data_IF_439217443068
#
_entry.id   IF_439217443068
#
_cell.length_a   1.000
_cell.length_b   1.000
_cell.length_c   1.000
_cell.angle_alpha   90.00
_cell.angle_beta   90.00
_cell.angle_gamma   90.00
#
_symmetry.space_group_name_H-M   'P 1'
#
loop_
_entity.id
_entity.type
_entity.pdbx_description
1 polymer ?
#
# COMPACT_ATOMS: atom_id res chain seq x y z
N UNK A 1 19.19 11.21 4.03
CA UNK A 1 17.68 10.18 3.98
C UNK A 1 17.29 10.17 3.19
N UNK A 2 17.21 10.70 1.85
CA UNK A 2 16.80 10.84 0.57
C UNK A 2 17.56 8.81 0.34
N UNK A 3 19.20 9.20 0.29
CA UNK A 3 20.17 7.94 -0.55
C UNK A 3 19.49 6.91 -0.01
N UNK A 4 19.14 6.98 1.36
CA UNK A 4 18.99 5.36 2.65
C UNK A 4 17.51 5.14 1.90
N UNK A 5 16.01 6.10 1.62
CA UNK A 5 15.01 5.62 0.83
C UNK A 5 15.22 4.73 -0.42
N UNK A 6 16.44 5.83 -1.60
CA UNK A 6 16.24 5.26 -2.34
C UNK A 6 17.05 3.89 -2.71
N UNK A 7 17.99 3.58 -1.88
CA UNK A 7 18.82 1.98 -1.61
C UNK A 7 17.56 1.29 -1.24
N UNK A 8 16.39 1.32 -0.33
CA UNK A 8 15.82 0.34 0.58
C UNK A 8 14.51 0.21 -1.10
N UNK A 9 13.88 1.58 -1.76
CA UNK A 9 13.22 1.12 -2.80
C UNK A 9 14.03 0.41 -4.04
N UNK A 10 15.02 0.45 -4.22
CA UNK A 10 15.74 -0.17 -5.55
C UNK A 10 15.49 -1.16 -5.35
N UNK A 11 16.58 -2.24 -4.19
CA UNK A 11 16.19 -3.56 -3.81
C UNK A 11 15.26 -4.15 -3.67
N UNK A 12 13.96 -2.97 -3.16
CA UNK A 12 12.30 -3.72 -3.27
C UNK A 12 12.33 -3.88 -4.25
N UNK A 13 12.35 -3.03 -5.33
CA UNK A 13 12.01 -3.01 -6.98
C UNK A 13 12.69 -4.39 -7.85
N UNK A 14 13.83 -4.47 -7.91
CA UNK A 14 14.72 -5.54 -7.96
C UNK A 14 13.68 -6.83 -7.67
N UNK A 15 14.01 -6.75 -6.46
CA UNK A 15 13.25 -8.14 -5.43
C UNK A 15 11.97 -8.31 -6.23
N UNK A 16 10.95 -7.69 -6.71
CA UNK A 16 9.62 -7.79 -7.49
C UNK A 16 9.54 -7.93 -8.24
N UNK A 17 10.59 -7.33 -8.99
CA UNK A 17 10.65 -7.71 -10.89
C UNK A 17 11.19 -9.38 -10.92
N UNK A 18 11.81 -9.45 -9.89
CA UNK A 18 12.55 -11.18 -9.72
C UNK A 18 11.58 -12.15 -10.10
N UNK A 19 10.50 -11.21 -8.60
CA UNK A 19 9.49 -12.77 -8.52
C UNK A 19 8.46 -12.79 -9.29
N UNK A 20 8.28 -11.43 -10.44
CA UNK A 20 7.40 -11.72 -11.32
C UNK A 20 7.72 -12.74 -12.58
N UNK A 21 8.94 -12.99 -12.94
CA UNK A 21 9.60 -13.55 -14.42
C UNK A 21 8.80 -13.97 -15.50
N UNK A 22 8.08 -13.31 -15.70
CA UNK A 22 7.46 -12.57 -16.66
C UNK A 22 6.55 -11.40 -16.64
N UNK A 23 7.17 -10.57 -17.60
CA UNK A 23 6.53 -9.16 -17.45
C UNK A 23 5.28 -8.51 -18.05
N UNK A 24 4.55 -9.57 -17.77
CA UNK A 24 3.04 -9.20 -18.55
C UNK A 24 2.18 -7.86 -18.54
N UNK A 25 2.21 -6.96 -19.44
CA UNK A 25 1.35 -5.89 -19.16
C UNK A 25 0.21 -5.61 -17.76
N UNK A 26 -0.99 -6.82 -18.18
CA UNK A 26 -1.83 -7.22 -17.24
C UNK A 26 -1.35 -6.89 -15.70
N UNK A 27 -0.01 -7.63 -15.61
CA UNK A 27 0.63 -7.19 -14.03
C UNK A 27 0.54 -5.57 -13.49
N UNK A 28 0.70 -4.70 -13.99
CA UNK A 28 0.82 -3.16 -13.98
C UNK A 28 -0.49 -2.63 -14.41
N UNK A 29 -1.61 -3.25 -13.76
CA UNK A 29 -3.40 -2.52 -14.07
C UNK A 29 -3.24 -1.17 -12.96
N UNK A 30 -3.75 -0.58 -13.11
CA UNK A 30 -4.64 0.52 -12.84
C UNK A 30 -4.92 -0.16 -10.91
N UNK A 31 -5.29 -0.99 -10.84
CA UNK A 31 -5.72 -1.54 -9.28
C UNK A 31 -4.08 -1.62 -8.35
N UNK A 32 -3.20 -1.98 -9.22
CA UNK A 32 -1.86 -2.09 -8.39
C UNK A 32 -1.31 -0.94 -8.32
N UNK A 33 -1.17 0.23 -9.12
CA UNK A 33 -0.72 1.97 -8.90
C UNK A 33 -1.74 1.94 -7.54
N UNK A 34 -3.20 2.07 -7.77
CA UNK A 34 -4.25 2.40 -6.64
C UNK A 34 -3.65 2.27 -5.26
N UNK A 35 -3.37 0.63 -5.14
CA UNK A 35 -3.25 -0.09 -3.85
C UNK A 35 -1.48 0.68 -3.42
N UNK A 36 -0.80 1.07 -4.13
CA UNK A 36 0.27 1.53 -3.50
C UNK A 36 0.29 2.92 -3.24
N UNK A 37 -0.76 3.84 -4.42
CA UNK A 37 -0.94 4.99 -3.28
C UNK A 37 -1.57 5.04 -2.30
N UNK A 38 -2.36 4.44 -2.19
CA UNK A 38 -3.66 4.20 -1.13
C UNK A 38 -2.79 3.73 0.38
N UNK A 39 -1.65 2.60 0.01
CA UNK A 39 -0.48 2.37 1.15
C UNK A 39 0.02 3.55 1.50
N UNK A 40 0.60 4.69 1.21
CA UNK A 40 1.24 5.71 1.02
C UNK A 40 0.19 7.08 1.87
N UNK A 41 -0.56 6.61 0.89
CA UNK A 41 -1.88 7.95 1.79
C UNK A 41 -2.09 7.71 3.22
N UNK A 42 -3.12 6.28 3.03
CA UNK A 42 -3.36 5.94 4.54
C UNK A 42 -2.39 6.00 5.37
N UNK A 43 -1.33 5.95 5.04
CA UNK A 43 -0.15 5.74 6.47
C UNK A 43 0.17 7.24 6.95
N UNK A 44 -0.25 8.36 5.89
CA UNK A 44 -0.54 9.49 6.62
C UNK A 44 1.13 10.40 6.15
N UNK A 45 1.40 11.69 5.92
CA UNK A 45 2.58 11.84 4.65
C UNK A 45 2.85 12.80 5.62
N UNK A 46 3.54 12.73 7.10
CA UNK A 46 4.22 12.86 8.22
C UNK A 46 5.45 12.43 8.92
N UNK A 47 5.19 11.03 9.01
CA UNK A 47 5.66 9.55 10.11
C UNK A 47 5.96 8.76 9.37
N UNK A 48 7.12 8.32 9.55
CA UNK A 48 7.81 7.07 9.23
C UNK A 48 7.12 5.89 9.34
N UNK A 49 6.55 6.11 10.66
CA UNK A 49 5.88 4.61 11.74
C UNK A 49 4.60 4.40 10.59
N UNK A 50 3.82 5.68 10.68
CA UNK A 50 2.29 5.35 10.18
C UNK A 50 2.49 4.93 8.67
N UNK A 51 3.21 5.43 7.56
CA UNK A 51 3.70 4.99 6.31
C UNK A 51 3.57 3.40 6.40
N UNK A 52 4.98 3.17 7.42
CA UNK A 52 5.05 1.78 7.50
C UNK A 52 3.67 0.78 7.83
N UNK A 53 2.91 1.40 8.85
CA UNK A 53 2.28 0.33 8.79
C UNK A 53 0.75 0.63 8.31
N UNK A 54 0.69 1.65 7.44
CA UNK A 54 -0.41 1.71 6.55
C UNK A 54 -0.01 0.97 5.40
N UNK A 55 1.20 1.07 5.05
CA UNK A 55 1.62 0.02 3.95
C UNK A 55 1.64 -1.62 4.33
N UNK A 56 1.80 -2.14 5.33
CA UNK A 56 2.07 -3.32 5.51
C UNK A 56 0.66 -3.67 5.67
N UNK A 57 -0.87 -2.95 6.34
CA UNK A 57 -2.02 -2.73 6.48
C UNK A 57 -2.56 -2.65 5.16
N UNK A 58 -2.32 -2.40 4.20
CA UNK A 58 -2.95 -1.88 2.45
C UNK A 58 -2.69 -3.58 2.09
N UNK A 59 -0.77 -3.91 1.86
CA UNK A 59 -0.84 -5.02 1.64
C UNK A 59 -1.47 -6.38 2.04
N UNK A 60 -1.84 -6.32 3.07
CA UNK A 60 -2.36 -7.63 3.56
C UNK A 60 -4.15 -7.67 3.88
N UNK A 61 -4.71 -6.16 3.52
CA UNK A 61 -5.81 -6.48 3.29
C UNK A 61 -6.27 -7.27 1.91
N UNK A 62 -6.04 -6.97 0.86
CA UNK A 62 -6.33 -8.05 -0.76
C UNK A 62 -5.92 -9.48 -0.42
N UNK A 63 -4.67 -9.55 0.75
CA UNK A 63 -4.06 -10.79 0.66
C UNK A 63 -5.17 -11.95 1.93
N UNK A 64 -5.99 -11.15 2.80
CA UNK A 64 -6.98 -12.08 3.57
C UNK A 64 -8.08 -11.51 2.74
N UNK A 65 -8.44 -10.75 1.46
CA UNK A 65 -9.76 -10.78 1.12
C UNK A 65 -9.53 -11.92 -0.65
N UNK A 66 -7.62 -12.83 -0.33
CA UNK A 66 -8.00 -13.28 -1.50
C UNK A 66 -9.23 -14.72 -1.75
N UNK A 67 -10.03 -14.90 -0.99
CA UNK A 67 -11.11 -15.47 -0.83
C UNK A 67 -12.17 -15.19 -1.68
N UNK A 68 -12.14 -13.88 -1.98
CA UNK A 68 -13.58 -12.95 -2.63
C UNK A 68 -13.73 -13.43 -4.13
N UNK A 69 -12.74 -13.91 -4.94
CA UNK A 69 -12.61 -14.27 -6.27
C UNK A 69 -13.04 -12.53 -7.35
N UNK A 70 -14.35 -13.14 -7.67
CA UNK A 70 -14.20 -11.77 -8.67
C UNK A 70 -14.25 -10.04 -8.23
N UNK A 71 -14.87 -9.96 -6.92
CA UNK A 71 -15.42 -8.67 -6.59
C UNK A 71 -14.16 -8.03 -5.51
N UNK A 72 -13.10 -9.14 -5.70
CA UNK A 72 -11.75 -8.59 -4.65
C UNK A 72 -11.47 -6.77 -5.07
N UNK A 73 -11.20 -6.27 -6.37
CA UNK A 73 -11.04 -5.02 -6.03
C UNK A 73 -11.90 -4.06 -5.69
N UNK A 74 -12.99 -4.33 -5.69
CA UNK A 74 -14.19 -3.21 -5.76
C UNK A 74 -14.33 -3.49 -3.85
N UNK A 75 -14.02 -4.44 -3.04
CA UNK A 75 -14.40 -4.64 -1.88
C UNK A 75 -12.83 -4.26 -1.21
N UNK A 76 -11.81 -4.61 -1.99
CA UNK A 76 -10.64 -3.93 -1.21
C UNK A 76 -10.38 -2.42 -1.04
N UNK A 77 -10.92 -1.79 -2.46
CA UNK A 77 -11.13 -0.45 -2.42
C UNK A 77 -12.10 0.27 -1.26
N UNK A 78 -13.27 -0.33 -1.18
CA UNK A 78 -14.85 0.24 -0.73
C UNK A 78 -13.88 -0.07 1.38
N UNK A 79 -13.22 -1.01 1.58
CA UNK A 79 -12.59 -1.17 2.57
C UNK A 79 -11.52 -0.01 2.88
N UNK A 80 -10.76 0.12 2.12
CA UNK A 80 -9.50 0.94 2.32
C UNK A 80 -10.51 2.43 2.28
N UNK A 81 -11.41 2.64 1.47
CA UNK A 81 -12.07 4.13 1.62
C UNK A 81 -12.64 4.18 3.32
N UNK A 82 -12.96 3.17 3.46
CA UNK A 82 -13.90 3.13 5.32
C UNK A 82 -12.75 3.30 5.77
N UNK A 83 -11.45 2.95 5.89
CA UNK A 83 -10.26 2.60 7.25
C UNK A 83 -10.35 4.24 6.91
N UNK A 84 -9.72 4.71 5.42
CA UNK A 84 -9.55 6.17 5.43
C UNK A 84 -10.52 7.21 6.09
N UNK A 85 -11.84 7.21 5.74
CA UNK A 85 -13.18 7.58 6.15
C UNK A 85 -12.88 7.49 7.89
N UNK A 86 -12.87 6.53 8.82
CA UNK A 86 -12.41 6.33 9.78
C UNK A 86 -11.60 6.92 10.46
N UNK A 87 -10.07 7.18 9.80
CA UNK A 87 -9.47 7.74 10.63
C UNK A 87 -8.36 8.25 9.20
N UNK A 88 -8.94 9.38 9.30
CA UNK A 88 -8.43 10.72 8.31
C UNK A 88 -7.00 10.88 8.55
N UNK A 89 -6.40 10.93 9.49
CA UNK A 89 -5.15 11.64 10.30
C UNK A 89 -3.82 10.15 10.04
N UNK A 90 -4.26 8.99 9.56
CA UNK A 90 -3.51 7.96 10.04
C UNK A 90 -3.63 7.10 10.72
N UNK A 91 -2.75 5.87 11.14
CA UNK A 91 -2.74 5.30 12.51
C UNK A 91 -2.10 5.66 13.59
N UNK A 92 -0.97 6.80 13.47
CA UNK A 92 -0.36 6.91 14.65
C UNK A 92 -1.19 8.23 15.03
N UNK A 93 -0.69 8.30 16.07
CA UNK A 93 -1.94 9.92 16.62
C UNK A 93 -0.68 10.81 16.59
N UNK A 94 -1.12 12.31 15.88
CA UNK A 94 -0.21 13.53 15.46
C UNK A 94 -0.05 13.98 16.63
N UNK A 95 1.16 13.65 17.77
CA UNK A 95 1.41 14.68 19.08
C UNK A 95 1.96 15.98 18.23
N UNK A 96 0.93 17.03 17.94
CA UNK A 96 1.58 18.30 17.94
C UNK A 96 0.70 18.91 19.50
N UNK A 97 1.63 18.85 20.51
CA UNK A 97 1.36 19.98 21.32
C UNK A 97 2.84 20.85 21.37
#
# INVERSE_FOLDING_TARGET
>A
AYMMGAVIASVAGCLYAAKMTAISPESFTFNQSLLILLGVVLGGMGRIPGVVLGAVLVALLPEVLRGAGTYRPLVTAIALLAIMLFRPNGLWPDKRV
#
